data_IF_101170718196
#
_entry.id   IF_101170718196
#
_cell.length_a   1.000
_cell.length_b   1.000
_cell.length_c   1.000
_cell.angle_alpha   90.00
_cell.angle_beta   90.00
_cell.angle_gamma   90.00
#
_symmetry.space_group_name_H-M   'P 1'
#
loop_
_entity.id
_entity.type
_entity.pdbx_description
1 polymer ?
#
# COMPACT_ATOMS: atom_id res chain seq x y z
N UNK A 1 13.30 -21.31 9.85
CA UNK A 1 12.86 -20.21 8.88
C UNK A 1 11.13 -19.94 9.21
N UNK A 2 10.62 -20.61 9.03
CA UNK A 2 9.10 -20.32 9.85
C UNK A 2 8.84 -19.39 10.81
N UNK A 3 10.09 -19.72 12.31
CA UNK A 3 9.66 -19.11 13.13
C UNK A 3 9.95 -17.82 13.18
N UNK A 4 11.21 -17.55 12.48
CA UNK A 4 11.48 -16.06 12.56
C UNK A 4 10.41 -15.18 11.64
N UNK A 5 9.77 -15.91 10.44
CA UNK A 5 8.61 -15.69 9.89
C UNK A 5 7.89 -14.61 10.71
N UNK A 6 7.35 -16.01 11.96
CA UNK A 6 6.36 -15.37 12.99
C UNK A 6 6.57 -14.38 14.36
N UNK A 7 8.06 -14.31 14.27
CA UNK A 7 8.34 -13.35 14.90
C UNK A 7 8.48 -12.15 14.47
N UNK A 8 8.66 -12.15 13.22
CA UNK A 8 8.53 -11.00 11.65
C UNK A 8 6.89 -10.06 11.96
N UNK A 9 6.49 -11.42 11.79
CA UNK A 9 4.89 -10.58 11.33
C UNK A 9 4.59 -10.51 12.74
N UNK A 10 4.50 -11.16 14.08
CA UNK A 10 3.97 -10.40 15.43
C UNK A 10 4.66 -9.06 15.66
N UNK A 11 5.31 -8.76 15.28
CA UNK A 11 6.70 -7.50 15.35
C UNK A 11 5.78 -6.37 14.25
N UNK A 12 5.64 -6.69 13.33
CA UNK A 12 5.02 -5.47 12.65
C UNK A 12 3.25 -5.82 13.05
N UNK A 13 2.50 -6.76 13.48
CA UNK A 13 1.13 -7.20 14.03
C UNK A 13 0.57 -5.73 15.04
N UNK A 14 1.38 -6.04 16.18
CA UNK A 14 1.93 -5.21 17.06
C UNK A 14 2.13 -3.66 16.82
N UNK A 15 2.15 -3.10 15.30
CA UNK A 15 2.71 -1.63 15.37
C UNK A 15 1.85 -1.12 14.52
N UNK A 16 0.44 -1.97 13.90
CA UNK A 16 -0.42 -2.07 12.92
C UNK A 16 -1.00 -0.83 12.98
N UNK A 17 -1.13 -0.35 13.98
CA UNK A 17 -2.24 0.94 14.70
C UNK A 17 -1.66 2.05 14.43
N UNK A 18 -0.25 2.35 14.80
CA UNK A 18 0.77 3.58 14.89
C UNK A 18 1.06 3.86 13.67
N UNK A 19 1.83 2.61 12.68
CA UNK A 19 1.49 2.75 11.22
C UNK A 19 0.58 3.15 10.60
N UNK A 20 -0.82 3.06 10.72
CA UNK A 20 -1.64 3.08 10.43
C UNK A 20 -2.39 4.82 10.58
N UNK A 21 -1.91 5.35 11.92
CA UNK A 21 -2.17 6.65 11.85
C UNK A 21 -1.29 7.75 11.30
N UNK A 22 0.22 6.94 10.96
CA UNK A 22 1.04 8.17 10.27
C UNK A 22 0.43 7.66 8.69
N UNK A 23 0.28 6.41 8.12
CA UNK A 23 -0.45 6.88 7.11
C UNK A 23 -2.00 7.49 6.54
N UNK A 24 -2.84 7.88 7.40
CA UNK A 24 -3.71 8.46 7.51
C UNK A 24 -2.90 10.25 7.37
N UNK A 25 -2.43 10.32 8.12
CA UNK A 25 -2.30 11.84 8.52
C UNK A 25 -1.16 11.97 6.94
N UNK A 26 -0.73 11.24 6.47
CA UNK A 26 0.25 11.38 4.80
C UNK A 26 -0.67 11.44 4.07
N UNK A 27 -2.02 10.93 4.01
CA UNK A 27 -2.88 10.25 2.71
C UNK A 27 -3.92 11.65 3.01
N UNK A 28 -3.97 12.48 4.24
CA UNK A 28 -4.79 14.03 4.31
C UNK A 28 -3.73 14.88 4.17
N UNK A 29 -2.62 14.66 4.08
CA UNK A 29 -1.38 15.62 3.64
C UNK A 29 -0.74 15.64 2.47
N UNK A 30 0.25 17.07 2.20
CA UNK A 30 0.45 17.27 0.56
C UNK A 30 1.50 16.55 0.32
N UNK A 31 2.06 15.75 1.18
CA UNK A 31 3.09 14.88 0.75
C UNK A 31 2.69 13.92 -0.04
N UNK A 32 1.66 13.16 -0.37
CA UNK A 32 1.16 12.37 -1.17
C UNK A 32 1.12 12.56 -2.58
N UNK A 33 0.95 14.19 -3.21
CA UNK A 33 1.04 14.76 -4.20
C UNK A 33 2.75 14.32 -4.96
N UNK A 34 3.38 14.94 -3.93
CA UNK A 34 5.03 14.55 -3.84
C UNK A 34 5.43 13.21 -4.36
N UNK A 35 4.98 12.31 -3.65
CA UNK A 35 5.26 11.17 -3.66
C UNK A 35 4.85 10.36 -5.21
N UNK A 36 3.37 10.55 -5.37
CA UNK A 36 2.60 10.20 -6.51
C UNK A 36 3.05 10.78 -7.89
N UNK A 37 3.94 12.36 -7.46
CA UNK A 37 4.79 12.52 -8.93
C UNK A 37 6.15 11.77 -8.54
N UNK A 38 6.83 11.45 -7.98
CA UNK A 38 7.99 10.59 -7.88
C UNK A 38 7.65 9.39 -8.40
N UNK A 39 6.59 8.52 -7.89
CA UNK A 39 6.85 7.25 -8.37
C UNK A 39 6.13 7.33 -9.79
N UNK A 40 5.59 7.79 -10.12
CA UNK A 40 4.93 7.85 -11.80
C UNK A 40 5.79 8.82 -12.64
N UNK A 41 6.99 9.21 -12.09
CA UNK A 41 7.99 9.59 -13.13
C UNK A 41 8.76 8.46 -13.23
N UNK A 42 8.80 7.20 -12.47
CA UNK A 42 9.42 6.14 -13.20
C UNK A 42 8.72 5.26 -14.09
N UNK A 43 7.57 5.34 -14.11
CA UNK A 43 6.54 4.42 -14.83
C UNK A 43 7.21 4.59 -16.44
N UNK A 44 6.95 3.50 -16.79
CA UNK A 44 6.97 3.49 -18.62
C UNK A 44 6.08 4.44 -19.32
N UNK A 45 6.38 4.80 -20.43
CA UNK A 45 5.31 5.75 -21.19
C UNK A 45 3.89 4.61 -22.17
N UNK A 46 3.59 4.39 -21.13
CA UNK A 46 1.92 3.59 -21.74
C UNK A 46 0.77 4.02 -21.06
N UNK A 47 -0.18 3.86 -21.39
CA UNK A 47 -1.68 4.30 -21.13
C UNK A 47 -1.78 3.29 -19.41
N UNK A 48 -2.16 3.79 -18.36
CA UNK A 48 -2.49 3.45 -17.23
C UNK A 48 -2.85 2.25 -17.35
N UNK A 49 -3.73 1.59 -18.20
CA UNK A 49 -4.25 0.37 -18.10
C UNK A 49 -3.30 -1.13 -18.10
N UNK A 50 -2.50 -0.50 -19.46
CA UNK A 50 -1.03 -1.17 -19.38
C UNK A 50 0.35 -1.07 -18.43
N UNK A 51 -0.31 -0.40 -17.21
CA UNK A 51 0.97 -0.18 -16.71
C UNK A 51 0.59 -1.52 -15.06
N UNK A 52 1.28 -2.46 -14.71
CA UNK A 52 1.17 -2.50 -13.73
C UNK A 52 2.46 -2.90 -12.43
N UNK A 53 1.48 -2.83 -11.60
CA UNK A 53 2.51 -1.84 -10.14
C UNK A 53 2.45 -2.97 -9.25
N UNK A 54 3.30 -3.60 -8.46
CA UNK A 54 3.44 -4.66 -7.08
C UNK A 54 4.02 -3.64 -6.21
N UNK A 55 3.43 -3.60 -5.13
CA UNK A 55 4.02 -2.85 -3.91
C UNK A 55 4.10 -4.39 -2.69
N UNK A 56 5.38 -4.38 -2.95
CA UNK A 56 6.02 -5.54 -1.82
C UNK A 56 6.14 -4.76 -0.59
N UNK A 57 5.66 -5.16 0.36
CA UNK A 57 5.55 -4.52 2.08
C UNK A 57 4.63 -3.39 2.48
N UNK A 58 3.52 -3.68 1.43
CA UNK A 58 2.55 -2.19 1.33
C UNK A 58 2.14 -1.49 2.54
N UNK A 59 2.36 -2.71 3.53
CA UNK A 59 1.82 -2.08 5.44
C UNK A 59 0.50 -1.20 5.07
N UNK A 60 0.17 -0.65 5.71
CA UNK A 60 -1.07 0.07 5.77
C UNK A 60 -1.79 0.38 4.12
N UNK A 61 -1.32 0.68 3.46
CA UNK A 61 -1.49 0.87 1.92
C UNK A 61 -1.49 2.09 1.41
N UNK A 62 -0.18 2.87 1.83
CA UNK A 62 -0.24 4.16 1.82
C UNK A 62 0.07 4.51 -0.11
N UNK A 63 1.02 3.54 -0.81
CA UNK A 63 1.24 3.69 -2.15
C UNK A 63 0.07 2.99 -2.69
N UNK A 64 -0.15 1.95 -2.53
CA UNK A 64 -1.59 1.41 -3.31
C UNK A 64 -2.87 2.10 -3.21
N UNK A 65 -2.79 2.97 -2.39
CA UNK A 65 -4.45 4.13 -2.19
C UNK A 65 -3.75 4.93 -2.82
N UNK A 66 -2.69 5.76 -3.20
CA UNK A 66 -2.57 6.93 -4.05
C UNK A 66 -2.43 6.61 -5.59
N UNK A 67 -2.45 5.47 -5.57
CA UNK A 67 -2.05 4.57 -7.21
C UNK A 67 -3.30 4.52 -7.76
N UNK A 68 -4.16 4.05 -7.03
CA UNK A 68 -5.46 3.61 -7.08
C UNK A 68 -6.48 4.99 -7.13
N UNK A 69 -5.90 6.03 -6.38
CA UNK A 69 -6.67 6.80 -6.35
C UNK A 69 -6.65 8.09 -7.96
N UNK A 70 -5.25 7.76 -8.50
CA UNK A 70 -4.67 8.27 -9.48
C UNK A 70 -5.13 7.39 -10.69
N UNK A 71 -6.10 6.33 -10.68
CA UNK A 71 -6.52 5.54 -11.52
C UNK A 71 -5.08 3.95 -11.67
N UNK A 72 -4.24 3.56 -11.07
CA UNK A 72 -4.00 2.68 -11.63
C UNK A 72 -4.14 1.37 -10.81
N UNK A 73 -3.98 0.18 -11.67
CA UNK A 73 -4.15 -1.15 -10.73
C UNK A 73 -3.27 -1.40 -10.08
N UNK A 74 -3.00 -1.67 -8.74
CA UNK A 74 -1.74 -2.25 -7.78
C UNK A 74 -2.15 -3.49 -7.09
N UNK A 75 -0.85 -4.40 -7.29
CA UNK A 75 -1.24 -5.72 -6.33
C UNK A 75 -0.20 -5.15 -5.02
N UNK A 76 -0.84 -5.52 -4.02
CA UNK A 76 -0.25 -4.73 -2.88
C UNK A 76 0.06 -5.91 -1.67
N UNK A 77 1.45 -6.51 -1.47
CA UNK A 77 1.96 -7.40 -1.19
C UNK A 77 1.93 -7.44 0.86
N UNK A 78 1.50 -8.31 1.32
CA UNK A 78 2.55 -7.61 3.08
C UNK A 78 2.66 -9.37 3.47
N UNK A 79 3.37 -9.59 4.52
CA UNK A 79 3.07 -10.87 5.13
C UNK A 79 2.02 -10.60 6.12
N UNK A 80 1.86 -9.02 6.70
CA UNK A 80 1.38 -8.89 7.89
C UNK A 80 -0.33 -9.08 7.48
N UNK A 81 -0.91 -9.59 7.80
CA UNK A 81 -2.17 -9.79 7.61
C UNK A 81 -3.17 -8.61 8.58
N UNK A 82 -2.56 -8.09 9.69
CA UNK A 82 -3.03 -7.00 9.92
C UNK A 82 -2.96 -5.65 9.44
N UNK A 83 -1.79 -5.33 9.03
CA UNK A 83 -1.51 -4.62 8.03
C UNK A 83 -2.10 -4.44 6.76
N UNK A 84 -2.26 -5.65 6.06
CA UNK A 84 -3.60 -5.54 4.98
C UNK A 84 -4.88 -5.39 5.60
N UNK A 85 -4.98 -5.82 6.31
CA UNK A 85 -6.89 -5.36 7.00
C UNK A 85 -6.77 -3.50 7.22
N UNK A 86 -5.68 -3.24 7.47
CA UNK A 86 -5.60 -1.89 7.70
C UNK A 86 -5.87 -1.25 6.41
N UNK A 87 -4.51 -1.94 5.44
CA UNK A 87 -4.74 -1.25 4.01
C UNK A 87 -6.12 -1.21 3.43
N UNK A 88 -6.85 -2.18 3.20
CA UNK A 88 -8.14 -2.55 2.78
C UNK A 88 -9.16 -1.01 3.47
N UNK A 89 -9.16 -1.11 4.74
CA UNK A 89 -10.05 -0.18 5.22
C UNK A 89 -9.87 1.36 4.84
N UNK A 90 -8.59 1.84 4.79
CA UNK A 90 -7.80 2.88 4.00
C UNK A 90 -8.08 2.91 2.87
N UNK A 91 -7.81 2.00 1.87
CA UNK A 91 -8.60 2.23 0.33
C UNK A 91 -10.14 2.04 -0.10
N UNK A 92 -10.81 1.88 1.33
CA UNK A 92 -12.50 2.06 1.14
C UNK A 92 -13.02 1.62 -0.08
N UNK A 93 -13.58 2.14 -1.02
CA UNK A 93 -13.87 2.14 -2.23
C UNK A 93 -12.61 1.59 -3.26
N UNK A 94 -11.51 2.22 -3.46
CA UNK A 94 -10.42 1.69 -4.44
C UNK A 94 -10.40 0.52 -4.08
N UNK A 95 -10.45 -0.31 -3.32
CA UNK A 95 -10.49 -1.84 -3.30
C UNK A 95 -10.53 -2.30 -4.44
N UNK A 96 -11.55 -2.12 -5.23
CA UNK A 96 -11.85 -2.53 -6.47
C UNK A 96 -10.50 -2.42 -7.46
N UNK A 97 -9.52 -1.44 -7.35
CA UNK A 97 -8.75 -1.46 -8.15
C UNK A 97 -7.29 -2.01 -7.56
N UNK A 98 -7.71 -2.34 -6.20
CA UNK A 98 -5.78 -2.91 -5.97
C UNK A 98 -6.71 -4.66 -5.30
N UNK A 99 -5.45 -5.50 -5.38
CA UNK A 99 -5.19 -6.72 -5.14
C UNK A 99 -4.45 -7.12 -4.18
N UNK A 100 -5.00 -7.57 -2.64
CA UNK A 100 -4.34 -7.85 -1.89
C UNK A 100 -4.15 -8.99 -1.22
N UNK A 101 -2.37 -8.99 -0.98
CA UNK A 101 -2.15 -10.40 -1.39
C UNK A 101 -0.76 -10.66 0.07
N UNK A 102 -1.01 -11.99 0.55
CA UNK A 102 -0.08 -12.25 1.57
C UNK A 102 1.19 -12.64 0.80
#
# INVERSE_FOLDING_TARGET
MEKLLDEIESYWSTRTEGYSEVNHKELAGTQKNAWLKVLTSQFPDKPKEEIRILDIGTGPGFFPVILAEAGYHVDAVDYTEGMLEKAKENAGDLCRNIRFLR
#
